data_IF_921844894260
#
_entry.id   IF_921844894260
#
_cell.length_a   1.000
_cell.length_b   1.000
_cell.length_c   1.000
_cell.angle_alpha   90.00
_cell.angle_beta   90.00
_cell.angle_gamma   90.00
#
_symmetry.space_group_name_H-M   'P 1'
#
loop_
_entity.id
_entity.type
_entity.pdbx_description
1 polymer ?
#
# COMPACT_ATOMS: atom_id res chain seq x y z
N UNK A 1 -6.73 5.50 -13.69
CA UNK A 1 -6.07 4.71 -12.84
C UNK A 1 -7.47 3.59 -12.78
N UNK A 2 -7.72 2.98 -13.32
CA UNK A 2 -8.75 2.06 -13.20
C UNK A 2 -8.11 0.38 -12.84
N UNK A 3 -7.89 0.48 -11.60
CA UNK A 3 -7.18 -0.38 -10.99
C UNK A 3 -9.14 -1.25 -10.38
N UNK A 4 -9.28 -2.44 -9.72
CA UNK A 4 -10.48 -2.78 -9.41
C UNK A 4 -9.89 -2.95 -8.03
N UNK A 5 -9.64 -1.46 -7.49
CA UNK A 5 -9.16 -1.86 -5.70
C UNK A 5 -10.09 -0.64 -5.45
N UNK A 6 -10.56 -0.73 -4.21
CA UNK A 6 -11.42 0.35 -3.41
C UNK A 6 -10.99 0.90 -2.87
N UNK A 7 -11.62 2.26 -2.24
CA UNK A 7 -11.31 2.83 -1.25
C UNK A 7 -10.85 1.78 0.11
N UNK A 8 -12.23 0.99 0.58
CA UNK A 8 -11.71 -0.03 1.64
C UNK A 8 -10.57 -0.51 1.78
N UNK A 9 -10.64 -1.36 0.66
CA UNK A 9 -9.32 -2.23 0.41
C UNK A 9 -7.68 -1.31 0.69
N UNK A 10 -8.00 -0.11 0.61
CA UNK A 10 -6.29 0.67 0.08
C UNK A 10 -6.29 0.76 1.67
N UNK A 11 -7.68 1.39 2.38
CA UNK A 11 -7.11 1.81 3.70
C UNK A 11 -7.13 0.67 4.82
N UNK A 12 -7.43 -0.77 4.41
CA UNK A 12 -7.22 -1.90 5.09
C UNK A 12 -5.62 -2.27 4.87
N UNK A 13 -5.80 -1.99 3.59
CA UNK A 13 -3.74 -2.54 3.45
C UNK A 13 -3.02 -1.11 3.59
N UNK A 14 -3.11 -0.25 4.12
CA UNK A 14 -2.48 1.37 4.88
C UNK A 14 -2.64 0.78 6.25
N UNK A 15 -3.66 0.10 7.20
CA UNK A 15 -3.88 0.30 8.14
C UNK A 15 -3.73 -1.26 8.53
N UNK A 16 -3.12 -1.97 8.08
CA UNK A 16 -3.01 -3.26 8.24
C UNK A 16 -1.15 -3.33 9.05
N UNK A 17 -1.07 -4.13 10.03
CA UNK A 17 0.22 -4.47 10.98
C UNK A 17 0.99 -5.23 10.02
N UNK A 18 0.50 -6.01 9.05
CA UNK A 18 1.16 -6.91 8.27
C UNK A 18 1.27 -5.69 7.02
N UNK A 19 1.97 -4.58 7.11
CA UNK A 19 2.60 -3.95 6.01
C UNK A 19 3.71 -3.73 5.87
N UNK A 20 4.67 -3.26 4.79
CA UNK A 20 5.70 -2.50 4.63
C UNK A 20 5.58 -1.26 4.00
N UNK A 21 5.94 -0.10 4.45
CA UNK A 21 5.37 1.15 3.91
C UNK A 21 7.46 1.89 4.35
N UNK A 22 7.35 2.94 3.10
CA UNK A 22 8.41 3.57 3.21
C UNK A 22 8.39 4.97 1.86
N UNK A 23 8.91 5.86 2.26
CA UNK A 23 9.06 7.13 1.66
C UNK A 23 9.67 6.95 0.09
N UNK A 24 8.95 7.16 -0.58
CA UNK A 24 9.05 7.13 -2.36
C UNK A 24 9.81 8.29 -2.69
N UNK A 25 9.68 9.66 -2.58
CA UNK A 25 9.94 11.04 -2.37
C UNK A 25 9.40 11.99 -1.79
N UNK A 26 9.49 13.23 -1.08
CA UNK A 26 9.18 14.55 -0.40
C UNK A 26 8.01 13.95 0.15
N UNK A 27 7.13 13.87 -0.81
CA UNK A 27 5.57 13.87 0.39
C UNK A 27 5.11 12.96 -0.14
N UNK A 28 5.27 11.88 -1.09
CA UNK A 28 4.79 10.20 -1.44
C UNK A 28 5.54 9.32 -0.92
N UNK A 29 4.45 8.64 -0.09
CA UNK A 29 4.84 7.10 0.57
C UNK A 29 4.13 6.20 -0.02
N UNK A 30 4.53 4.95 -0.33
CA UNK A 30 4.17 3.55 -0.67
C UNK A 30 3.99 2.74 0.35
N UNK A 31 2.90 1.74 0.18
CA UNK A 31 2.69 0.69 0.65
C UNK A 31 2.67 -0.92 0.40
N UNK A 32 3.16 -1.78 0.69
CA UNK A 32 2.91 -3.01 0.13
C UNK A 32 1.95 -3.71 1.61
N UNK A 33 0.64 -4.09 1.26
CA UNK A 33 0.04 -4.70 2.30
C UNK A 33 -0.51 -6.22 1.40
N UNK A 34 -1.25 -6.60 2.89
CA UNK A 34 -2.14 -8.02 2.40
C UNK A 34 -3.77 -7.84 3.07
N UNK A 35 -4.50 -7.31 2.09
CA UNK A 35 -5.93 -7.12 2.30
C UNK A 35 -6.72 -8.62 3.37
N UNK A 36 -7.65 -8.40 4.18
CA UNK A 36 -8.26 -9.72 5.04
C UNK A 36 -8.43 -11.15 4.06
N UNK A 37 -9.01 -10.71 2.45
CA UNK A 37 -9.49 -11.43 1.41
C UNK A 37 -8.05 -11.99 1.10
N UNK A 38 -6.93 -11.59 1.55
CA UNK A 38 -5.64 -12.14 0.54
C UNK A 38 -4.97 -11.64 -0.38
N UNK A 39 -5.38 -10.58 -0.88
CA UNK A 39 -5.52 -9.63 -2.16
C UNK A 39 -4.20 -9.09 -1.61
N UNK A 40 -2.64 -8.94 -2.34
CA UNK A 40 -1.03 -8.03 -2.27
C UNK A 40 -1.91 -6.67 -2.99
N UNK A 41 -1.70 -5.91 -1.97
CA UNK A 41 -1.87 -4.60 -2.81
C UNK A 41 -0.49 -4.01 -2.56
N UNK A 42 -0.21 -3.48 -3.63
CA UNK A 42 0.81 -1.97 -3.67
C UNK A 42 -0.29 -0.55 -4.01
N UNK A 43 0.08 -0.03 -2.67
CA UNK A 43 -0.95 1.63 -2.24
C UNK A 43 0.53 2.58 -2.39
N UNK A 44 0.27 3.50 -3.50
CA UNK A 44 0.88 4.83 -3.61
C UNK A 44 0.25 5.87 -2.89
N UNK A 45 0.40 7.35 -1.98
CA UNK A 45 -0.03 8.04 -1.45
C UNK A 45 0.31 9.38 -1.32
N UNK A 46 0.48 10.29 -1.58
CA UNK A 46 1.01 11.53 -1.30
C UNK A 46 0.63 12.06 0.46
N UNK A 47 1.42 12.23 1.06
CA UNK A 47 0.55 12.53 2.75
C UNK A 47 0.49 14.56 2.45
N UNK A 48 -0.77 15.02 3.20
CA UNK A 48 -1.19 16.18 3.40
C UNK A 48 -1.53 16.36 4.82
N UNK A 49 -1.05 17.76 5.01
CA UNK A 49 -1.60 18.62 6.52
C UNK A 49 -2.79 17.97 6.77
N UNK A 50 -2.83 17.92 8.10
CA UNK A 50 -4.21 17.84 9.05
C UNK A 50 -4.12 15.87 9.41
N UNK A 51 -3.60 15.12 8.76
CA UNK A 51 -3.34 13.62 9.34
C UNK A 51 -4.57 13.31 7.89
N UNK A 52 -4.26 13.67 6.84
CA UNK A 52 -4.95 13.43 5.38
C UNK A 52 -4.19 12.95 4.36
N UNK A 53 -4.39 11.89 3.93
CA UNK A 53 -3.62 11.41 2.47
C UNK A 53 -4.60 11.23 1.38
N UNK A 54 -3.96 11.67 0.54
CA UNK A 54 -4.32 10.98 -0.87
C UNK A 54 -3.90 10.46 -2.16
N UNK A 55 -4.55 9.10 -2.23
CA UNK A 55 -4.38 7.85 -2.96
C UNK A 55 -4.27 8.15 -3.93
N UNK A 56 -2.74 8.46 -4.76
CA UNK A 56 -1.94 8.64 -6.08
C UNK A 56 -2.76 7.28 -6.66
N UNK A 57 -2.52 5.95 -6.42
CA UNK A 57 -2.58 4.34 -6.84
C UNK A 57 -2.64 3.35 -5.92
N UNK A 58 -2.95 2.89 -6.41
CA UNK A 58 -3.99 1.31 -5.76
C UNK A 58 -3.70 0.23 -6.61
N UNK A 59 -3.06 -0.54 -6.75
CA UNK A 59 -3.21 -2.12 -7.73
C UNK A 59 -2.63 -3.06 -6.94
N UNK A 60 -2.98 -4.11 -7.94
CA UNK A 60 -2.21 -5.48 -7.29
C UNK A 60 -0.44 -5.79 -7.48
N UNK A 61 -0.31 -6.12 -6.07
CA UNK A 61 1.17 -5.85 -6.80
C UNK A 61 1.89 -7.10 -7.80
N UNK A 62 2.91 -6.47 -8.14
CA UNK A 62 3.68 -8.00 -8.74
C UNK A 62 4.55 -9.05 -8.40
N UNK A 63 5.02 -9.80 -8.94
CA UNK A 63 6.18 -10.69 -8.91
C UNK A 63 6.97 -10.43 -7.25
N UNK A 64 7.74 -9.07 -8.63
CA UNK A 64 8.62 -8.86 -7.13
C UNK A 64 8.83 -7.72 -6.01
N UNK A 65 7.67 -7.20 -6.04
CA UNK A 65 6.80 -6.93 -5.10
C UNK A 65 6.25 -7.76 -3.67
N UNK A 66 5.75 -8.83 -4.22
CA UNK A 66 4.92 -9.70 -3.23
C UNK A 66 6.30 -10.40 -2.63
N UNK A 67 7.16 -10.81 -3.40
CA UNK A 67 8.78 -10.95 -2.82
C UNK A 67 9.35 -10.14 -1.89
N UNK A 68 9.30 -8.73 -2.31
CA UNK A 68 9.69 -7.88 -1.03
C UNK A 68 9.03 -7.64 -0.17
N UNK A 69 7.51 -7.57 -0.01
CA UNK A 69 6.60 -7.98 1.03
C UNK A 69 6.88 -9.14 1.93
N UNK A 70 6.99 -9.98 1.36
CA UNK A 70 7.47 -11.40 2.44
C UNK A 70 8.57 -11.08 3.14
N UNK A 71 9.57 -10.73 2.65
CA UNK A 71 10.50 -10.23 3.13
C UNK A 71 10.81 -9.33 3.95
N UNK A 72 10.01 -8.65 4.12
CA UNK A 72 10.23 -7.30 5.07
C UNK A 72 9.15 -7.34 6.02
N UNK A 73 7.75 -8.12 5.99
CA UNK A 73 6.94 -8.53 7.04
C UNK A 73 7.16 -9.58 7.96
N UNK A 74 8.27 -10.19 7.09
CA UNK A 74 8.71 -11.57 8.70
C UNK A 74 9.55 -11.31 9.18
N UNK A 75 10.62 -10.02 9.59
CA UNK A 75 11.60 -9.37 9.67
C UNK A 75 11.18 -8.15 11.00
#
# INVERSE_FOLDING_TARGET
ARHQVTPDETEETVLSKERYIWRAREERYCVLGKTAMGRYLFVAFDYYSNNSAYVVTARDMDYKERKLYKRKVRS
#
